data_IF_326232246086
#
_entry.id   IF_326232246086
#
_cell.length_a   1.000
_cell.length_b   1.000
_cell.length_c   1.000
_cell.angle_alpha   90.00
_cell.angle_beta   90.00
_cell.angle_gamma   90.00
#
_symmetry.space_group_name_H-M   'P 1'
#
loop_
_entity.id
_entity.type
_entity.pdbx_description
1 polymer ?
#
# COMPACT_ATOMS: atom_id res chain seq x y z
N UNK A 1 22.31 -2.79 21.42
CA UNK A 1 21.46 -2.37 20.12
C UNK A 1 20.74 -3.29 19.29
N UNK A 2 19.59 -3.44 19.43
CA UNK A 2 18.77 -4.42 18.45
C UNK A 2 18.90 -4.02 16.76
N UNK A 3 19.25 -5.04 15.98
CA UNK A 3 18.97 -4.78 14.34
C UNK A 3 17.51 -5.71 14.32
N UNK A 4 16.96 -4.16 13.31
CA UNK A 4 15.74 -4.72 13.23
C UNK A 4 16.42 -5.48 11.78
N UNK A 5 15.70 -6.85 11.31
CA UNK A 5 16.38 -7.47 9.63
C UNK A 5 14.50 -7.38 9.38
N UNK A 6 14.30 -6.94 8.41
CA UNK A 6 12.64 -6.58 7.25
C UNK A 6 13.12 -7.87 6.06
N UNK A 7 12.78 -8.41 5.50
CA UNK A 7 12.89 -9.04 3.85
C UNK A 7 12.76 -7.69 2.91
N UNK A 8 12.86 -8.14 1.69
CA UNK A 8 12.72 -7.41 0.66
C UNK A 8 14.16 -6.76 0.57
N UNK A 9 15.16 -7.21 0.75
CA UNK A 9 16.51 -6.57 0.62
C UNK A 9 17.05 -7.52 -0.47
N UNK A 10 16.34 -6.71 -1.79
CA UNK A 10 17.13 -6.64 -2.94
C UNK A 10 18.44 -6.13 -3.44
N UNK A 11 18.75 -5.14 -2.60
CA UNK A 11 19.87 -4.31 -3.10
C UNK A 11 21.09 -5.34 -2.38
N UNK A 12 21.50 -6.15 -1.61
CA UNK A 12 22.02 -6.72 -0.77
C UNK A 12 22.13 -8.04 -1.25
N UNK A 13 21.06 -8.78 -1.54
CA UNK A 13 20.94 -10.04 -2.01
C UNK A 13 20.27 -10.16 -3.29
N UNK A 14 21.19 -9.97 -4.21
CA UNK A 14 20.55 -9.90 -5.95
C UNK A 14 20.93 -11.26 -6.47
N UNK A 15 19.99 -11.30 -7.25
CA UNK A 15 20.04 -13.04 -7.95
C UNK A 15 19.63 -14.06 -7.52
N UNK A 16 18.49 -13.42 -6.29
CA UNK A 16 17.68 -14.30 -6.15
C UNK A 16 16.81 -14.55 -5.74
N UNK A 17 15.73 -16.07 -5.95
CA UNK A 17 14.42 -15.35 -5.68
C UNK A 17 14.24 -15.29 -4.40
N UNK A 18 13.23 -13.80 -4.13
CA UNK A 18 13.01 -13.64 -3.26
C UNK A 18 11.51 -13.67 -2.38
N UNK A 19 11.39 -14.81 -1.43
CA UNK A 19 10.18 -15.51 -0.63
C UNK A 19 10.22 -14.15 0.64
N UNK A 20 10.99 -13.19 0.68
CA UNK A 20 11.08 -12.76 2.31
C UNK A 20 9.48 -12.03 2.76
N UNK A 21 9.75 -11.12 1.34
CA UNK A 21 8.25 -10.12 0.94
C UNK A 21 7.31 -10.33 -0.02
N UNK A 22 5.84 -10.02 0.43
CA UNK A 22 4.76 -9.86 -0.55
C UNK A 22 4.59 -9.22 -1.56
N UNK A 23 5.77 -9.05 -2.91
CA UNK A 23 5.87 -8.21 -3.50
C UNK A 23 4.95 -8.67 -4.68
N UNK A 24 4.09 -8.00 -5.83
CA UNK A 24 3.37 -8.52 -7.19
C UNK A 24 4.72 -8.95 -7.83
N UNK A 25 5.19 -10.18 -8.39
CA UNK A 25 6.04 -10.34 -9.43
C UNK A 25 5.92 -9.61 -10.80
N UNK A 26 4.75 -9.68 -10.64
CA UNK A 26 4.68 -8.87 -12.42
C UNK A 26 4.51 -6.99 -11.86
N UNK A 27 5.06 -6.63 -10.78
CA UNK A 27 4.80 -5.49 -10.70
C UNK A 27 3.93 -4.29 -10.25
N UNK A 28 3.47 -2.97 -10.05
CA UNK A 28 2.53 -2.39 -10.20
C UNK A 28 1.77 -2.42 -11.07
N UNK A 29 0.38 -2.35 -10.58
CA UNK A 29 -0.86 -2.53 -12.17
C UNK A 29 -0.47 -0.81 -12.94
N UNK A 30 -0.62 -0.59 -13.72
CA UNK A 30 -0.67 0.83 -14.74
C UNK A 30 -1.41 1.18 -14.07
N UNK A 31 -3.05 1.24 -13.87
CA UNK A 31 -4.13 1.82 -13.42
C UNK A 31 -3.61 1.58 -11.75
N UNK A 32 -3.10 1.44 -11.13
CA UNK A 32 -2.60 2.14 -9.58
C UNK A 32 -1.24 3.12 -10.34
N UNK A 33 -0.23 2.54 -10.81
CA UNK A 33 0.55 3.87 -11.27
C UNK A 33 0.14 5.59 -11.58
N UNK A 34 -1.45 5.11 -12.12
CA UNK A 34 -2.24 6.21 -12.91
C UNK A 34 -2.71 7.16 -12.10
N UNK A 35 -3.54 6.25 -10.99
CA UNK A 35 -3.84 6.62 -9.56
C UNK A 35 -2.54 7.90 -9.18
N UNK A 36 -1.74 6.88 -8.77
CA UNK A 36 -0.57 7.35 -7.95
C UNK A 36 -0.38 8.94 -8.64
N UNK A 37 -0.22 9.09 -9.83
CA UNK A 37 0.07 10.13 -11.00
C UNK A 37 -0.70 11.44 -10.67
N UNK A 38 -2.25 10.91 -10.80
CA UNK A 38 -2.83 11.68 -10.86
C UNK A 38 -3.64 12.80 -9.27
N UNK A 39 -3.11 11.72 -8.15
CA UNK A 39 -3.35 12.35 -6.97
C UNK A 39 -1.88 12.82 -6.76
N UNK A 40 -0.99 13.46 -7.22
CA UNK A 40 0.33 13.86 -6.54
C UNK A 40 0.34 15.53 -6.43
N UNK A 41 -1.14 16.51 -6.60
CA UNK A 41 -1.53 17.63 -6.29
C UNK A 41 -1.71 17.31 -4.79
N UNK A 42 -2.16 16.34 -4.47
CA UNK A 42 -3.22 16.25 -3.65
C UNK A 42 -2.17 15.94 -1.94
N UNK A 43 -0.61 15.64 -2.80
CA UNK A 43 0.27 14.87 -1.30
C UNK A 43 0.41 16.33 -0.68
N UNK A 44 0.43 17.74 -0.50
CA UNK A 44 0.43 19.21 0.11
C UNK A 44 -0.78 18.73 1.33
N UNK A 45 -1.74 18.29 0.65
CA UNK A 45 -2.72 18.18 2.01
C UNK A 45 -2.56 16.88 2.90
N UNK A 46 -2.81 17.44 4.09
CA UNK A 46 -3.17 16.89 5.38
C UNK A 46 -3.85 15.27 4.99
N UNK A 47 -3.51 14.34 5.31
CA UNK A 47 -4.49 13.20 5.16
C UNK A 47 -5.95 13.44 5.85
N UNK A 48 -6.63 12.84 5.48
CA UNK A 48 -8.07 13.18 5.84
C UNK A 48 -8.40 12.35 7.56
N UNK A 49 -8.85 13.00 8.38
CA UNK A 49 -9.05 12.19 10.04
C UNK A 49 -10.08 11.09 9.60
N UNK A 50 -10.06 9.73 9.82
CA UNK A 50 -11.00 9.01 9.68
C UNK A 50 -10.99 8.20 8.23
N UNK A 51 -10.69 8.72 7.80
CA UNK A 51 -10.16 7.77 6.22
C UNK A 51 -11.60 7.61 5.44
N UNK A 52 -12.46 8.19 5.34
CA UNK A 52 -14.10 7.78 5.03
C UNK A 52 -13.88 7.46 3.64
N UNK A 53 -13.38 8.26 2.67
CA UNK A 53 -13.54 7.90 1.50
C UNK A 53 -12.72 6.88 0.68
N UNK A 54 -11.62 6.51 1.57
CA UNK A 54 -10.89 5.42 1.34
C UNK A 54 -11.65 4.00 2.07
N UNK A 55 -12.18 4.28 3.05
CA UNK A 55 -13.49 3.05 3.67
C UNK A 55 -14.68 2.71 2.71
N UNK A 56 -14.97 3.82 1.99
CA UNK A 56 -16.10 3.57 1.10
C UNK A 56 -15.55 2.83 -0.19
N UNK A 57 -14.70 3.20 -0.60
CA UNK A 57 -14.15 2.42 -1.97
C UNK A 57 -14.22 1.40 -1.48
N UNK A 58 -12.87 0.92 -0.02
CA UNK A 58 -13.02 -0.87 0.23
C UNK A 58 -14.53 -1.37 0.29
N UNK A 59 -14.88 -0.90 0.74
CA UNK A 59 -16.20 -1.55 1.15
C UNK A 59 -17.09 -1.64 0.27
N UNK A 60 -17.17 -1.08 -0.89
CA UNK A 60 -17.87 -1.02 -2.05
C UNK A 60 -16.98 -2.55 -3.04
N UNK A 61 -15.67 -2.33 -3.13
CA UNK A 61 -15.12 -3.06 -3.34
C UNK A 61 -15.31 -4.78 -2.69
N UNK A 62 -15.09 -4.43 -1.56
CA UNK A 62 -15.49 -6.19 -0.55
C UNK A 62 -16.77 -6.67 -0.41
N UNK A 63 -17.41 -5.74 -0.64
CA UNK A 63 -18.89 -5.94 -0.21
C UNK A 63 -19.58 -6.13 1.07
N UNK A 64 -18.70 -5.01 1.54
CA UNK A 64 -19.26 -4.78 3.37
C UNK A 64 -19.66 -3.49 3.73
N UNK A 65 -19.75 -3.40 4.54
CA UNK A 65 -19.94 -1.78 5.19
C UNK A 65 -19.22 -1.30 5.33
N UNK A 66 -19.25 0.02 5.15
CA UNK A 66 -18.15 1.03 5.84
C UNK A 66 -17.08 0.93 7.40
N UNK A 67 -18.35 0.55 8.10
CA UNK A 67 -18.28 0.59 9.84
C UNK A 67 -16.90 -0.75 9.88
N UNK A 68 -17.07 -1.86 8.99
CA UNK A 68 -16.01 -3.01 9.51
C UNK A 68 -14.54 -2.89 8.90
N UNK A 69 -14.47 -1.89 8.17
CA UNK A 69 -13.46 -1.39 7.49
C UNK A 69 -12.22 -0.52 8.87
N UNK A 70 -11.01 -1.02 9.13
CA UNK A 70 -10.16 0.06 9.76
C UNK A 70 -9.25 0.07 9.29
N UNK A 71 -8.72 1.23 8.81
CA UNK A 71 -7.13 1.70 8.28
C UNK A 71 -6.16 2.11 8.85
N UNK A 72 -5.25 1.44 9.19
CA UNK A 72 -4.06 1.88 9.51
C UNK A 72 -2.34 1.90 8.48
N UNK A 73 -1.97 2.05 9.71
CA UNK A 73 -0.28 2.99 9.07
C UNK A 73 1.03 1.60 9.35
N UNK A 74 0.54 0.65 8.60
CA UNK A 74 1.09 -0.62 8.40
C UNK A 74 1.09 -1.42 9.83
#
# INVERSE_FOLDING_TARGET
MTKHVHGGNIYTYKNCLDFSANCNPLGTPESVKQAIRDSLEQIKDYPQVGYQPLKEAIAAYEAVEPEHIICGNG
#
